data_IF_050916203343
#
_entry.id   IF_050916203343
#
_cell.length_a   1.000
_cell.length_b   1.000
_cell.length_c   1.000
_cell.angle_alpha   90.00
_cell.angle_beta   90.00
_cell.angle_gamma   90.00
#
_symmetry.space_group_name_H-M   'P 1'
#
loop_
_entity.id
_entity.type
_entity.pdbx_description
1 polymer ?
#
# COMPACT_ATOMS: atom_id res chain seq x y z
N UNK A 1 -6.45 20.13 -1.57
CA UNK A 1 -5.53 19.52 -1.45
C UNK A 1 -4.05 19.49 -0.98
N UNK A 2 -3.25 19.27 0.29
CA UNK A 2 -1.85 19.69 0.57
C UNK A 2 -1.26 19.29 -0.46
N UNK A 3 -0.01 19.94 -0.53
CA UNK A 3 0.90 19.72 -1.41
C UNK A 3 1.81 18.51 -0.48
N UNK A 4 2.11 17.11 -1.54
CA UNK A 4 2.56 15.94 -0.54
C UNK A 4 4.28 15.91 -1.46
N UNK A 5 4.82 16.05 -0.60
CA UNK A 5 6.01 15.41 -0.93
C UNK A 5 6.75 13.85 -0.67
N UNK A 6 6.59 13.33 -1.92
CA UNK A 6 6.63 11.65 -1.83
C UNK A 6 7.93 11.11 -2.56
N UNK A 7 8.44 9.91 -2.11
CA UNK A 7 8.95 9.32 -3.20
C UNK A 7 8.21 9.00 -4.66
N UNK A 8 8.41 8.19 -5.48
CA UNK A 8 7.75 7.77 -6.56
C UNK A 8 7.51 6.31 -6.24
N UNK A 9 7.66 5.85 -5.32
CA UNK A 9 6.87 4.12 -5.01
C UNK A 9 5.62 4.61 -3.88
N UNK A 10 5.62 6.12 -3.26
CA UNK A 10 4.96 6.76 -2.33
C UNK A 10 4.13 7.73 -2.95
N UNK A 11 4.25 8.45 -4.33
CA UNK A 11 3.33 8.66 -5.40
C UNK A 11 2.19 7.57 -6.16
N UNK A 12 2.68 6.42 -6.44
CA UNK A 12 1.87 5.31 -6.55
C UNK A 12 0.73 4.95 -5.57
N UNK A 13 1.94 4.62 -4.10
CA UNK A 13 0.24 4.30 -3.02
C UNK A 13 -0.48 5.17 -3.22
N UNK A 14 -0.33 6.83 -3.08
CA UNK A 14 -1.20 7.42 -2.69
C UNK A 14 -2.21 7.82 -3.76
N UNK A 15 -1.36 7.36 -5.27
CA UNK A 15 -2.06 7.54 -5.89
C UNK A 15 -3.53 6.32 -6.43
N UNK A 16 -2.69 5.13 -5.77
CA UNK A 16 -4.19 4.13 -5.55
C UNK A 16 -4.92 4.31 -4.46
N UNK A 17 -4.22 4.75 -3.13
CA UNK A 17 -5.37 5.17 -2.20
C UNK A 17 -6.49 6.40 -3.24
N UNK A 18 -6.54 7.33 -3.55
CA UNK A 18 -7.18 8.21 -3.90
C UNK A 18 -7.69 7.60 -4.75
N UNK A 19 -6.90 6.26 -5.68
CA UNK A 19 -8.80 5.52 -6.60
C UNK A 19 -9.08 4.55 -5.95
N UNK A 20 -9.35 4.47 -4.58
CA UNK A 20 -10.24 3.91 -4.09
C UNK A 20 -10.00 2.54 -3.76
N UNK A 21 -8.77 2.08 -3.19
CA UNK A 21 -7.69 1.17 -3.11
C UNK A 21 -8.64 0.34 -1.49
N UNK A 22 -8.99 -0.70 -1.91
CA UNK A 22 -9.61 -1.38 -0.73
C UNK A 22 -9.12 -2.33 0.21
N UNK A 23 -7.60 -2.83 -0.46
CA UNK A 23 -6.53 -3.52 0.56
C UNK A 23 -5.47 -3.76 -0.41
N UNK A 24 -4.11 -3.83 -0.05
CA UNK A 24 -2.78 -3.89 -0.46
C UNK A 24 -2.65 -5.17 -0.05
N UNK A 25 -1.68 -6.30 -0.99
CA UNK A 25 -1.37 -7.60 -0.56
C UNK A 25 -0.01 -7.70 -1.00
N UNK A 26 1.27 -8.46 -0.49
CA UNK A 26 2.47 -8.18 -0.53
C UNK A 26 2.98 -9.11 -0.01
N UNK A 27 4.51 -9.20 -0.20
CA UNK A 27 5.95 -9.64 0.85
C UNK A 27 6.38 -9.08 0.80
N UNK A 28 7.73 -9.04 1.81
CA UNK A 28 8.53 -8.19 1.87
C UNK A 28 9.56 -7.93 0.93
N UNK A 29 10.03 -7.23 0.17
CA UNK A 29 11.26 -7.34 -0.70
C UNK A 29 11.08 -5.99 -1.63
N UNK A 30 12.36 -5.21 -1.89
CA UNK A 30 12.89 -4.20 -2.31
C UNK A 30 12.59 -4.68 -4.03
N UNK A 31 12.08 -3.71 -4.99
CA UNK A 31 11.66 -2.24 -4.81
C UNK A 31 10.07 -2.09 -4.31
N UNK A 32 9.37 -2.81 -3.77
CA UNK A 32 8.26 -2.88 -3.57
C UNK A 32 7.42 -2.54 -2.31
N UNK A 33 8.44 -2.70 -1.18
CA UNK A 33 8.31 -1.97 0.34
C UNK A 33 8.18 -0.82 0.54
N UNK A 34 8.67 -0.04 0.35
CA UNK A 34 8.03 1.49 -0.02
C UNK A 34 6.70 1.93 -0.35
N UNK A 35 5.88 1.08 -1.52
CA UNK A 35 4.76 1.21 -1.86
C UNK A 35 3.92 0.85 -0.60
N UNK A 36 4.50 -0.45 -0.18
CA UNK A 36 3.40 -1.15 1.04
C UNK A 36 3.29 -0.08 2.20
N UNK A 37 4.36 0.04 2.66
CA UNK A 37 4.93 0.36 4.02
C UNK A 37 4.06 1.75 3.99
N UNK A 38 4.14 2.37 2.74
CA UNK A 38 3.12 3.53 3.19
C UNK A 38 1.94 3.58 3.35
N UNK A 39 1.04 2.64 2.54
CA UNK A 39 -0.38 2.17 2.93
C UNK A 39 -0.36 1.91 4.59
N UNK A 40 0.56 0.78 4.65
CA UNK A 40 0.34 0.39 5.72
C UNK A 40 0.21 1.81 6.86
N UNK A 41 1.14 2.59 6.92
CA UNK A 41 1.43 4.24 8.01
C UNK A 41 0.03 5.12 7.12
N UNK A 42 -0.32 4.91 5.96
CA UNK A 42 -1.25 5.77 5.74
C UNK A 42 -2.47 6.03 6.61
N UNK A 43 -3.11 7.30 7.10
CA UNK A 43 -4.30 7.36 8.17
C UNK A 43 -5.46 6.69 7.27
N UNK A 44 -5.57 7.47 6.01
CA UNK A 44 -7.06 7.20 4.93
C UNK A 44 -7.30 6.29 4.94
N UNK A 45 -5.99 5.26 4.50
CA UNK A 45 -6.13 3.55 4.82
C UNK A 45 -6.28 2.95 5.79
N UNK A 46 -6.00 3.80 7.26
CA UNK A 46 -6.52 3.14 8.36
C UNK A 46 -8.29 3.39 8.66
N UNK A 47 -8.60 4.78 8.05
CA UNK A 47 -9.71 4.93 8.47
C UNK A 47 -10.44 4.14 7.23
N UNK A 48 -10.72 4.06 6.23
CA UNK A 48 -10.86 3.09 5.53
C UNK A 48 -10.95 1.65 5.40
N UNK A 49 -10.41 1.50 6.34
CA UNK A 49 -10.49 -0.27 6.94
C UNK A 49 -9.12 -1.06 5.42
N UNK A 50 -8.19 -0.26 4.75
CA UNK A 50 -7.37 -0.79 3.95
C UNK A 50 -7.12 -2.06 4.27
N UNK A 51 -7.47 -3.23 3.83
CA UNK A 51 -6.39 -4.43 4.24
C UNK A 51 -4.93 -4.35 4.01
N UNK A 52 -4.07 -4.27 4.42
CA UNK A 52 -2.41 -4.07 4.70
C UNK A 52 -1.58 -4.80 5.15
N UNK A 53 -1.72 -6.21 5.59
CA UNK A 53 -0.98 -6.46 6.01
C UNK A 53 -0.01 -7.65 5.16
N UNK A 54 1.47 -7.80 5.74
CA UNK A 54 2.39 -8.49 4.91
C UNK A 54 1.48 -10.08 4.72
N UNK A 55 1.69 -10.50 3.87
CA UNK A 55 1.35 -11.88 3.48
C UNK A 55 3.07 -13.02 3.65
N UNK A 56 2.47 -14.22 3.76
CA UNK A 56 3.75 -15.16 4.09
C UNK A 56 4.74 -15.40 2.90
N UNK A 57 4.37 -15.12 1.40
CA UNK A 57 5.21 -14.92 0.38
C UNK A 57 4.31 -14.23 -0.66
N UNK A 58 4.55 -14.00 -1.78
CA UNK A 58 4.39 -14.04 -3.14
C UNK A 58 3.08 -14.41 -3.75
N UNK A 59 3.44 -15.79 -3.84
CA UNK A 59 2.19 -16.66 -3.92
C UNK A 59 0.91 -16.57 -3.37
N UNK A 60 1.33 -15.98 -1.71
CA UNK A 60 0.00 -16.07 -0.87
C UNK A 60 -0.60 -14.48 -1.15
N UNK A 61 0.22 -13.66 -1.28
CA UNK A 61 -0.14 -12.56 -1.30
C UNK A 61 -0.97 -12.10 -2.79
N UNK A 62 -0.72 -13.09 -4.07
CA UNK A 62 -1.24 -13.22 -5.35
C UNK A 62 -2.74 -14.18 -4.84
N UNK A 63 -2.77 -14.56 -3.55
CA UNK A 63 -4.48 -15.83 -3.31
C UNK A 63 -4.91 -14.66 -2.63
N UNK A 64 -4.55 -14.22 -1.92
CA UNK A 64 -5.16 -12.95 -0.97
C UNK A 64 -6.05 -11.79 -1.77
N UNK A 65 -5.56 -11.65 -3.22
CA UNK A 65 -5.92 -10.37 -3.41
C UNK A 65 -6.97 -10.44 -4.58
#
# INVERSE_FOLDING_TARGET
MDKLLLLGDEALAQGALDAGLSGAYGYPGTPSTEIFEYVQRNKEAAERGVHRTWSANEKTAMEEA
#
